data_IF_654120398873
#
_entry.id   IF_654120398873
#
_cell.length_a   1.000
_cell.length_b   1.000
_cell.length_c   1.000
_cell.angle_alpha   90.00
_cell.angle_beta   90.00
_cell.angle_gamma   90.00
#
_symmetry.space_group_name_H-M   'P 1'
#
loop_
_entity.id
_entity.type
_entity.pdbx_description
1 polymer ?
#
# COMPACT_ATOMS: atom_id res chain seq x y z
N UNK A 1 52.06 -27.74 55.47
CA UNK A 1 50.87 -28.66 54.60
C UNK A 1 49.83 -27.96 54.49
N UNK A 2 49.54 -26.26 55.31
CA UNK A 2 48.32 -25.76 55.44
C UNK A 2 48.24 -24.62 54.18
N UNK A 3 48.96 -24.21 53.19
CA UNK A 3 49.07 -23.52 52.33
C UNK A 3 48.68 -23.81 50.79
N UNK A 4 48.16 -25.21 50.63
CA UNK A 4 47.96 -26.04 49.27
C UNK A 4 46.16 -25.81 49.45
N UNK A 5 45.78 -25.80 50.35
CA UNK A 5 44.38 -25.84 50.50
C UNK A 5 43.54 -24.37 50.74
N UNK A 6 44.27 -23.32 50.54
CA UNK A 6 44.00 -22.12 50.59
C UNK A 6 43.95 -22.03 48.89
N UNK A 7 44.66 -22.26 48.31
CA UNK A 7 44.85 -22.06 46.98
C UNK A 7 43.55 -22.44 45.79
N UNK A 8 43.34 -23.42 46.35
CA UNK A 8 42.03 -24.54 45.66
C UNK A 8 41.04 -24.17 46.04
N UNK A 9 40.77 -23.29 46.70
CA UNK A 9 39.25 -23.10 47.25
C UNK A 9 39.09 -21.59 46.39
N UNK A 10 39.81 -20.64 46.11
CA UNK A 10 39.96 -19.44 45.77
C UNK A 10 39.22 -19.91 44.01
N UNK A 11 40.51 -20.72 43.48
CA UNK A 11 40.15 -21.02 42.19
C UNK A 11 38.85 -21.66 42.03
N UNK A 12 37.94 -22.70 43.05
CA UNK A 12 36.90 -23.50 42.30
C UNK A 12 36.03 -22.06 42.80
N UNK A 13 35.62 -20.90 43.51
CA UNK A 13 34.88 -20.09 43.49
C UNK A 13 35.28 -19.13 42.07
N UNK A 14 36.20 -18.79 41.78
CA UNK A 14 36.59 -18.06 40.51
C UNK A 14 36.04 -18.62 39.46
N UNK A 15 35.69 -20.29 39.26
CA UNK A 15 35.56 -21.06 38.01
C UNK A 15 33.64 -20.75 38.39
N UNK A 16 33.40 -20.64 39.35
CA UNK A 16 32.06 -20.65 39.65
C UNK A 16 31.29 -19.04 39.30
N UNK A 17 32.17 -18.13 39.92
CA UNK A 17 31.45 -16.79 39.15
C UNK A 17 31.86 -16.74 37.44
N UNK A 18 33.45 -17.40 37.00
CA UNK A 18 32.89 -17.07 35.58
C UNK A 18 31.84 -18.19 34.87
N UNK A 19 31.69 -19.05 35.45
CA UNK A 19 30.34 -20.17 34.62
C UNK A 19 29.11 -19.46 34.72
N UNK A 20 29.05 -18.66 36.13
CA UNK A 20 27.96 -17.58 35.96
C UNK A 20 27.56 -16.47 35.16
N UNK A 21 28.62 -15.96 34.96
CA UNK A 21 28.69 -14.75 34.04
C UNK A 21 29.05 -15.28 32.56
N UNK A 22 29.26 -16.30 31.86
CA UNK A 22 28.63 -17.04 30.95
C UNK A 22 27.12 -17.28 30.97
N UNK A 23 26.69 -17.94 31.65
CA UNK A 23 24.82 -18.09 31.61
C UNK A 23 24.68 -16.86 31.24
N UNK A 24 24.35 -15.90 32.20
CA UNK A 24 24.28 -14.64 32.10
C UNK A 24 23.87 -13.83 30.68
N UNK A 25 25.68 -14.19 30.26
CA UNK A 25 25.66 -13.60 28.84
C UNK A 25 25.26 -13.96 27.42
N UNK A 26 25.10 -15.91 27.89
CA UNK A 26 24.31 -16.17 26.64
C UNK A 26 22.89 -16.34 26.91
N UNK A 27 22.66 -15.75 28.19
CA UNK A 27 20.40 -15.54 28.42
C UNK A 27 20.30 -14.36 27.99
N UNK A 28 21.25 -12.74 27.86
CA UNK A 28 21.17 -11.94 27.38
C UNK A 28 21.11 -11.81 25.69
N UNK A 29 22.54 -12.63 25.33
CA UNK A 29 22.76 -12.31 23.51
C UNK A 29 20.86 -13.08 23.05
N UNK A 30 20.73 -13.86 23.62
CA UNK A 30 19.40 -14.36 23.07
C UNK A 30 18.15 -14.02 23.43
N UNK A 31 17.76 -13.19 23.39
CA UNK A 31 16.56 -12.00 23.75
C UNK A 31 16.28 -10.91 22.39
N UNK A 32 17.82 -10.72 22.27
CA UNK A 32 18.20 -9.88 21.23
C UNK A 32 17.63 -9.38 20.07
N UNK A 33 17.31 -11.06 19.25
CA UNK A 33 17.24 -11.13 17.83
C UNK A 33 15.98 -11.32 17.52
N UNK A 34 14.51 -11.94 18.83
CA UNK A 34 13.32 -12.35 18.12
C UNK A 34 12.81 -10.78 17.88
N UNK A 35 12.75 -9.51 18.38
CA UNK A 35 12.28 -8.56 18.25
C UNK A 35 12.38 -7.47 16.83
N UNK A 36 13.57 -7.75 16.38
CA UNK A 36 14.29 -7.03 15.46
C UNK A 36 14.01 -7.76 14.27
N UNK A 37 13.19 -9.02 13.90
CA UNK A 37 13.21 -9.43 12.73
C UNK A 37 11.63 -9.60 12.53
N UNK A 38 11.22 -9.31 13.69
CA UNK A 38 9.45 -9.00 13.65
C UNK A 38 8.66 -7.47 13.36
N UNK A 39 9.73 -6.38 13.62
CA UNK A 39 9.94 -5.20 13.35
C UNK A 39 9.89 -5.29 11.32
N UNK A 40 11.31 -5.96 11.35
CA UNK A 40 11.58 -5.69 9.80
C UNK A 40 10.35 -6.12 9.10
N UNK A 41 9.84 -7.86 9.89
CA UNK A 41 8.89 -8.00 8.59
C UNK A 41 7.44 -7.82 8.61
N UNK A 42 7.05 -6.56 9.32
CA UNK A 42 5.83 -5.69 9.66
C UNK A 42 6.13 -4.62 9.41
N UNK A 43 7.31 -3.99 8.73
CA UNK A 43 7.62 -2.89 7.49
C UNK A 43 7.80 -3.36 6.49
N UNK A 44 7.98 -4.51 6.11
CA UNK A 44 7.90 -4.79 4.58
C UNK A 44 6.80 -5.53 4.40
N UNK A 45 5.66 -6.06 5.36
CA UNK A 45 4.39 -6.32 5.15
C UNK A 45 3.38 -5.34 4.91
N UNK A 46 4.05 -3.66 5.35
CA UNK A 46 3.46 -2.81 5.37
C UNK A 46 3.77 -1.95 3.95
N UNK A 47 5.00 -2.00 3.83
CA UNK A 47 5.61 -1.41 2.41
C UNK A 47 4.77 -2.29 1.15
N UNK A 48 4.81 -3.81 1.21
CA UNK A 48 3.73 -4.40 0.32
C UNK A 48 2.51 -4.40 0.13
N UNK A 49 1.88 -4.14 1.11
CA UNK A 49 0.12 -3.65 1.37
C UNK A 49 0.12 -2.28 0.51
N UNK A 50 1.32 -1.50 0.96
CA UNK A 50 1.09 -0.20 0.08
C UNK A 50 1.41 -0.27 -1.36
N UNK A 51 2.20 -0.68 -1.65
CA UNK A 51 2.69 -0.56 -3.56
C UNK A 51 1.02 -1.90 -4.04
N UNK A 52 0.39 -2.67 -3.29
CA UNK A 52 -0.83 -3.47 -3.69
C UNK A 52 -2.02 -2.11 -3.71
N UNK A 53 -1.79 -1.56 -3.07
CA UNK A 53 -3.01 0.01 -2.98
C UNK A 53 -2.38 0.60 -4.29
N UNK A 54 -1.04 0.93 -4.45
CA UNK A 54 -0.98 1.99 -5.73
C UNK A 54 -1.05 0.92 -6.86
N UNK A 55 -1.15 -0.57 -7.36
CA UNK A 55 -0.85 -1.29 -8.14
C UNK A 55 -2.16 -1.28 -8.41
N UNK A 56 -3.40 -0.97 -7.88
CA UNK A 56 -4.78 -1.08 -7.95
C UNK A 56 -4.97 0.80 -8.45
N UNK A 57 -4.70 1.51 -7.96
CA UNK A 57 -4.93 2.92 -8.72
C UNK A 57 -4.65 2.64 -9.86
N UNK A 58 -3.38 2.38 -9.96
CA UNK A 58 -2.66 2.32 -11.30
C UNK A 58 -3.61 1.70 -12.08
N UNK A 59 -4.15 0.06 -11.84
CA UNK A 59 -5.10 -0.44 -12.92
C UNK A 59 -6.06 0.36 -13.12
N UNK A 60 -6.70 1.08 -11.60
CA UNK A 60 -8.21 2.11 -12.45
C UNK A 60 -7.65 3.48 -13.65
N UNK A 61 -6.31 3.41 -13.57
CA UNK A 61 -5.98 4.86 -14.29
C UNK A 61 -5.73 4.63 -15.67
N UNK A 62 -5.20 3.17 -15.52
CA UNK A 62 -5.16 2.77 -17.26
C UNK A 62 -5.96 2.26 -17.99
N UNK A 63 -7.32 2.26 -17.03
CA UNK A 63 -8.60 1.76 -18.00
C UNK A 63 -9.22 2.56 -18.81
N UNK A 64 -8.45 3.85 -18.32
CA UNK A 64 -9.81 5.61 -18.28
C UNK A 64 -9.22 6.21 -19.79
N UNK A 65 -7.94 6.15 -20.45
CA UNK A 65 -7.92 6.32 -21.73
C UNK A 65 -8.61 5.31 -23.05
N UNK A 66 -9.27 4.02 -22.26
CA UNK A 66 -10.25 3.32 -23.22
C UNK A 66 -11.74 3.51 -23.07
N UNK A 67 -11.67 4.02 -21.85
CA UNK A 67 -13.13 4.40 -21.14
C UNK A 67 -13.58 6.06 -22.22
N UNK A 68 -12.38 7.01 -21.94
CA UNK A 68 -12.88 7.40 -22.63
C UNK A 68 -12.98 7.90 -24.19
N UNK A 69 -11.92 7.05 -25.32
CA UNK A 69 -12.10 6.63 -26.61
C UNK A 69 -13.44 6.22 -26.80
N UNK A 70 -14.18 5.06 -25.98
CA UNK A 70 -15.77 4.56 -26.31
C UNK A 70 -16.58 5.57 -25.94
N UNK A 71 -16.13 6.45 -24.87
CA UNK A 71 -17.30 7.31 -24.90
C UNK A 71 -17.61 8.39 -25.90
N UNK A 72 -16.33 8.72 -26.18
CA UNK A 72 -15.81 9.75 -27.16
C UNK A 72 -16.56 9.52 -28.71
N UNK A 73 -16.62 8.12 -28.78
CA UNK A 73 -17.33 7.50 -30.61
C UNK A 73 -18.90 8.25 -30.29
N UNK A 74 -19.03 7.52 -29.07
CA UNK A 74 -20.66 8.33 -29.38
C UNK A 74 -21.00 9.50 -28.83
N UNK A 75 -20.67 10.26 -27.49
CA UNK A 75 -20.28 11.33 -27.19
C UNK A 75 -19.51 12.57 -27.07
N UNK A 76 -19.02 12.77 -28.74
CA UNK A 76 -18.11 13.81 -29.02
C UNK A 76 -18.16 15.19 -28.55
N UNK A 77 -19.48 15.30 -28.37
CA UNK A 77 -19.74 16.99 -27.71
C UNK A 77 -19.63 17.10 -26.62
N UNK A 78 -19.39 15.90 -25.79
CA UNK A 78 -19.30 16.41 -24.43
C UNK A 78 -17.95 16.58 -23.85
N UNK A 79 -17.11 17.38 -24.79
CA UNK A 79 -16.01 17.99 -24.69
C UNK A 79 -15.36 17.87 -23.36
N UNK A 80 -16.02 19.11 -22.24
CA UNK A 80 -15.76 19.12 -20.88
C UNK A 80 -15.60 18.01 -20.14
N UNK A 81 -16.90 16.95 -20.08
CA UNK A 81 -16.52 15.82 -19.29
C UNK A 81 -15.44 14.84 -20.09
N UNK A 82 -15.16 14.94 -20.81
CA UNK A 82 -13.91 13.94 -21.94
C UNK A 82 -12.49 15.12 -21.15
N UNK A 83 -12.45 16.26 -21.02
CA UNK A 83 -11.59 16.62 -20.67
C UNK A 83 -11.16 16.54 -19.22
N UNK A 84 -11.91 16.53 -18.76
CA UNK A 84 -12.18 16.76 -16.60
C UNK A 84 -11.48 15.43 -17.00
N UNK A 85 -11.98 14.11 -17.27
CA UNK A 85 -11.85 12.60 -17.15
C UNK A 85 -9.99 12.83 -17.38
N UNK A 86 -9.54 12.70 -18.47
CA UNK A 86 -8.03 13.18 -18.65
C UNK A 86 -7.34 13.73 -17.88
N UNK A 87 -7.79 14.96 -17.80
CA UNK A 87 -7.10 16.10 -17.06
C UNK A 87 -6.76 14.87 -15.20
N UNK A 88 -8.03 14.56 -14.57
CA UNK A 88 -7.78 13.95 -13.58
C UNK A 88 -7.21 12.76 -13.49
N UNK A 89 -7.25 12.08 -14.45
CA UNK A 89 -5.70 10.97 -15.01
C UNK A 89 -4.83 11.83 -14.65
N UNK A 90 -4.08 12.50 -15.19
CA UNK A 90 -2.96 13.21 -15.22
C UNK A 90 -2.65 13.72 -14.16
N UNK A 91 -3.55 14.02 -13.43
CA UNK A 91 -2.92 14.90 -11.94
C UNK A 91 -2.62 13.40 -10.76
N UNK A 92 -3.87 12.28 -11.33
CA UNK A 92 -3.12 11.23 -10.65
C UNK A 92 -1.91 10.72 -10.66
N UNK A 93 -1.80 10.41 -11.66
CA UNK A 93 -0.32 10.17 -12.06
C UNK A 93 0.90 10.78 -11.95
N UNK A 94 0.56 11.93 -11.60
CA UNK A 94 1.90 13.11 -11.24
C UNK A 94 1.83 12.77 -9.49
N UNK A 95 0.49 12.39 -8.72
CA UNK A 95 0.26 12.83 -7.10
C UNK A 95 0.63 10.91 -6.77
N UNK A 96 0.67 10.07 -7.76
CA UNK A 96 1.13 8.65 -7.35
C UNK A 96 2.58 8.48 -7.31
N UNK A 97 3.57 9.05 -7.86
CA UNK A 97 4.69 8.88 -8.04
C UNK A 97 5.59 9.50 -7.04
N UNK A 98 4.70 10.35 -6.55
CA UNK A 98 5.42 11.38 -5.33
C UNK A 98 4.46 10.59 -4.09
N UNK A 99 3.57 9.43 -3.69
CA UNK A 99 2.88 9.07 -2.77
C UNK A 99 3.64 8.21 -1.79
N UNK A 100 3.81 8.79 -0.71
CA UNK A 100 4.67 8.31 0.46
C UNK A 100 3.70 8.38 1.62
N UNK A 101 3.52 7.12 2.25
CA UNK A 101 1.84 6.79 3.26
C UNK A 101 2.40 7.50 4.36
N UNK A 102 3.75 7.14 4.96
CA UNK A 102 4.70 8.48 6.23
C UNK A 102 4.66 9.42 6.12
N UNK A 103 4.21 10.02 5.34
CA UNK A 103 4.27 11.81 4.97
C UNK A 103 2.48 11.62 4.93
N UNK A 104 1.91 12.36 5.86
CA UNK A 104 0.84 12.88 5.85
C UNK A 104 0.22 14.07 4.93
N UNK A 105 1.14 14.63 4.31
CA UNK A 105 1.01 15.97 3.15
C UNK A 105 1.19 15.15 1.84
N UNK A 106 1.43 14.42 1.80
CA UNK A 106 1.44 13.34 0.46
C UNK A 106 0.27 12.31 0.30
N UNK A 107 0.21 11.78 1.28
CA UNK A 107 -0.94 11.07 1.24
C UNK A 107 -2.49 11.47 0.99
N UNK A 108 -2.99 13.07 1.80
CA UNK A 108 -3.61 13.78 1.30
C UNK A 108 -3.50 14.24 0.06
N UNK A 109 -2.74 14.82 -0.22
CA UNK A 109 -2.40 14.99 -1.83
C UNK A 109 -3.19 13.64 -2.78
N UNK A 110 -2.57 12.54 -2.69
CA UNK A 110 -3.00 11.42 -3.10
C UNK A 110 -4.76 11.07 -2.80
N UNK A 111 -5.15 11.02 -1.80
CA UNK A 111 -6.77 10.78 -1.29
C UNK A 111 -7.22 11.87 -2.38
N UNK A 112 -7.12 13.04 -2.16
CA UNK A 112 -7.85 14.43 -3.10
C UNK A 112 -7.46 13.76 -4.58
N UNK A 113 -6.55 13.68 -5.09
CA UNK A 113 -6.47 13.11 -6.60
C UNK A 113 -7.21 11.96 -6.99
N UNK A 114 -7.25 10.89 -6.05
CA UNK A 114 -8.47 10.18 -6.70
C UNK A 114 -9.67 10.14 -6.13
N UNK A 115 -10.22 11.30 -5.41
CA UNK A 115 -11.71 11.76 -5.34
C UNK A 115 -11.64 12.43 -6.61
N UNK A 116 -11.06 13.54 -6.96
CA UNK A 116 -11.26 14.04 -8.20
C UNK A 116 -11.26 13.06 -9.37
N UNK A 117 -10.31 12.32 -9.29
CA UNK A 117 -10.70 10.93 -10.48
C UNK A 117 -12.66 10.46 -10.02
N UNK A 118 -12.61 10.10 -9.08
CA UNK A 118 -13.93 8.94 -8.95
C UNK A 118 -15.22 10.24 -9.30
N UNK A 119 -15.15 11.69 -8.73
CA UNK A 119 -16.12 12.47 -9.38
C UNK A 119 -16.00 12.83 -10.74
N UNK A 120 -14.83 12.70 -11.25
CA UNK A 120 -14.77 12.66 -13.38
C UNK A 120 -15.45 11.55 -13.63
N UNK A 121 -14.97 9.99 -12.85
CA UNK A 121 -15.82 8.97 -13.75
C UNK A 121 -17.13 9.06 -13.37
N UNK A 122 -18.10 9.77 -12.23
CA UNK A 122 -19.06 9.46 -12.08
C UNK A 122 -19.95 10.71 -12.86
N UNK A 123 -19.50 11.59 -13.36
CA UNK A 123 -20.00 12.27 -14.20
C UNK A 123 -20.05 11.70 -15.42
N UNK A 124 -18.76 11.16 -15.97
CA UNK A 124 -18.96 10.69 -17.15
C UNK A 124 -19.90 9.72 -17.38
N UNK A 125 -20.00 8.95 -16.10
CA UNK A 125 -21.18 7.84 -16.06
C UNK A 125 -22.74 8.15 -16.44
N UNK A 126 -22.74 9.62 -15.75
CA UNK A 126 -24.03 10.29 -16.03
C UNK A 126 -24.17 10.84 -17.32
N UNK A 127 -23.19 11.04 -18.33
CA UNK A 127 -23.53 11.29 -19.43
C UNK A 127 -23.82 9.81 -20.34
N UNK A 128 -23.52 8.85 -19.77
CA UNK A 128 -23.22 7.60 -21.07
C UNK A 128 -24.76 7.28 -20.80
N UNK A 129 -25.91 7.55 -19.96
CA UNK A 129 -26.58 7.22 -19.23
C UNK A 129 -28.40 8.42 -20.38
N UNK A 130 -27.62 9.29 -21.02
CA UNK A 130 -27.86 10.30 -22.25
C UNK A 130 -27.77 9.70 -23.54
N UNK A 131 -27.01 8.73 -23.84
CA UNK A 131 -26.87 7.59 -24.49
C UNK A 131 -26.69 6.14 -24.45
N UNK A 132 -27.78 5.71 -25.26
CA UNK A 132 -28.70 4.59 -25.10
C UNK A 132 -27.71 3.56 -25.96
N UNK A 133 -27.33 4.39 -27.11
CA UNK A 133 -25.83 3.41 -27.58
C UNK A 133 -24.83 3.30 -27.25
N UNK A 134 -24.30 4.03 -26.41
CA UNK A 134 -23.10 3.72 -26.03
C UNK A 134 -23.37 2.70 -24.48
N UNK A 135 -24.62 3.08 -24.35
CA UNK A 135 -24.91 1.87 -22.90
C UNK A 135 -25.34 0.74 -23.46
N UNK A 136 -25.69 0.11 -24.48
CA UNK A 136 -25.86 -1.02 -25.46
C UNK A 136 -24.43 -1.19 -26.12
N UNK A 137 -23.09 -0.52 -26.08
CA UNK A 137 -21.75 -1.04 -26.76
C UNK A 137 -21.31 -1.76 -25.68
N UNK A 138 -20.75 -3.33 -26.22
CA UNK A 138 -19.96 -4.01 -25.38
C UNK A 138 -19.06 -3.80 -24.86
N UNK A 139 -18.24 -3.33 -24.98
CA UNK A 139 -16.61 -2.46 -24.92
C UNK A 139 -17.13 -1.49 -23.45
N UNK A 140 -17.73 -0.55 -23.80
CA UNK A 140 -18.43 0.43 -22.00
C UNK A 140 -18.94 -0.56 -21.31
N UNK A 141 -19.28 -1.57 -21.46
CA UNK A 141 -20.41 -2.77 -20.59
C UNK A 141 -19.23 -2.78 -19.89
N UNK A 142 -18.43 -3.62 -20.36
CA UNK A 142 -17.05 -4.40 -20.07
C UNK A 142 -16.12 -3.60 -19.27
N UNK A 143 -15.64 -2.31 -19.81
CA UNK A 143 -14.81 -1.29 -18.61
C UNK A 143 -15.86 -1.07 -17.49
N UNK A 144 -16.50 -0.52 -17.57
CA UNK A 144 -17.98 -0.30 -16.64
C UNK A 144 -17.70 -1.41 -15.23
N UNK A 145 -17.34 -2.39 -15.89
CA UNK A 145 -17.62 -3.70 -14.66
C UNK A 145 -16.35 -4.14 -14.44
N UNK A 146 -15.01 -3.69 -15.18
CA UNK A 146 -13.81 -3.59 -15.03
C UNK A 146 -13.44 -2.97 -13.46
N UNK A 147 -13.87 -1.18 -14.19
CA UNK A 147 -14.15 -0.48 -12.57
C UNK A 147 -14.42 -0.78 -11.51
N UNK A 148 -15.57 -1.38 -11.68
CA UNK A 148 -16.20 -1.64 -10.45
C UNK A 148 -15.56 -3.17 -9.83
N UNK A 149 -15.10 -3.69 -10.58
CA UNK A 149 -14.25 -4.79 -10.17
C UNK A 149 -12.81 -3.98 -9.47
N UNK A 150 -12.08 -3.01 -10.22
CA UNK A 150 -11.35 -2.28 -9.49
C UNK A 150 -11.22 -1.54 -7.93
N UNK A 151 -12.62 -1.16 -8.64
CA UNK A 151 -12.80 -0.31 -6.76
C UNK A 151 -13.07 -1.01 -5.63
N UNK A 152 -13.43 -2.21 -6.06
CA UNK A 152 -13.73 -3.30 -5.04
C UNK A 152 -12.09 -3.89 -4.24
N UNK A 153 -11.47 -3.87 -5.48
CA UNK A 153 -10.41 -4.61 -5.26
C UNK A 153 -9.49 -3.39 -4.54
N UNK A 154 -9.14 -1.95 -5.13
CA UNK A 154 -8.64 -0.92 -4.11
C UNK A 154 -9.00 -0.89 -2.59
N UNK A 155 -10.97 -1.13 -2.52
CA UNK A 155 -11.36 -1.19 -0.94
C UNK A 155 -10.31 -1.77 0.18
N UNK A 156 -10.63 -2.96 -0.50
CA UNK A 156 -9.66 -4.60 -0.74
C UNK A 156 -8.60 -4.24 -0.01
N UNK A 157 -7.64 -3.77 -0.62
CA UNK A 157 -6.34 -3.41 -0.38
C UNK A 157 -5.82 -2.18 0.67
N UNK A 158 -6.75 -1.43 0.88
CA UNK A 158 -6.48 -0.40 1.54
C UNK A 158 -6.62 -0.89 2.64
N UNK A 159 -7.92 -1.74 3.06
CA UNK A 159 -8.43 -2.54 3.76
C UNK A 159 -6.73 -3.14 4.66
N UNK A 160 -6.21 -3.82 3.81
CA UNK A 160 -4.95 -4.75 3.86
C UNK A 160 -3.77 -3.45 4.16
N UNK A 161 -3.75 -2.59 3.86
CA UNK A 161 -2.62 -1.81 4.23
C UNK A 161 -3.07 -0.97 5.71
N UNK A 162 -4.28 -0.74 5.98
CA UNK A 162 -4.40 -0.01 7.64
C UNK A 162 -4.39 -1.61 8.71
N UNK A 163 -4.92 -2.84 7.56
CA UNK A 163 -4.17 -3.80 9.05
C UNK A 163 -2.65 -4.12 9.00
N UNK A 164 -2.18 -3.72 8.30
CA UNK A 164 -0.54 -3.61 8.36
C UNK A 164 0.28 -2.76 9.11
N UNK A 165 -0.51 -1.72 9.61
CA UNK A 165 -0.62 -0.35 10.16
C UNK A 165 -0.46 -0.50 11.70
N UNK A 166 -1.63 -1.50 12.07
CA UNK A 166 -1.87 -1.87 13.46
C UNK A 166 -1.80 -2.80 14.33
#
# INVERSE_FOLDING_TARGET
>A
MVESTKKQGTARQLARWMAGAAVVGFLAGGMAGCGYNDIQRGDEATKSAWAEVLSQYQRRADLIPNLVNTVKGYAAQEKEVLLGVTEARSRVGQVQQQANPTDPGSLKQFESAQAQMSSALSRLLVVAERYPELKSDQNFRELQAELAGTENRITVARKRYIDSIN
#
